data_IF_039735206820
#
_entry.id   IF_039735206820
#
_cell.length_a   1.000
_cell.length_b   1.000
_cell.length_c   1.000
_cell.angle_alpha   90.00
_cell.angle_beta   90.00
_cell.angle_gamma   90.00
#
_symmetry.space_group_name_H-M   'P 1'
#
loop_
_entity.id
_entity.type
_entity.pdbx_description
1 polymer ?
#
# COMPACT_ATOMS: atom_id res chain seq x y z
N UNK A 1 4.17 5.13 48.89
CA UNK A 1 4.62 6.46 48.04
C UNK A 1 5.01 6.18 46.76
N UNK A 2 4.35 5.62 45.73
CA UNK A 2 4.80 5.45 44.25
C UNK A 2 5.76 6.48 44.00
N UNK A 3 6.78 6.66 43.77
CA UNK A 3 7.33 7.83 43.11
C UNK A 3 6.71 8.20 42.17
N UNK A 4 6.69 9.75 42.16
CA UNK A 4 5.90 10.53 41.11
C UNK A 4 7.12 10.34 40.21
N UNK A 5 7.37 9.38 39.30
CA UNK A 5 8.41 9.16 37.89
C UNK A 5 8.82 10.34 37.13
N UNK A 6 10.36 10.45 36.78
CA UNK A 6 10.98 11.33 36.69
C UNK A 6 9.56 11.95 35.01
N UNK A 7 9.38 13.04 34.88
CA UNK A 7 8.54 13.50 34.27
C UNK A 7 9.36 14.27 32.98
N UNK A 8 10.12 14.71 33.55
CA UNK A 8 10.83 15.75 32.75
C UNK A 8 12.36 14.61 31.42
N UNK A 9 12.17 13.10 32.17
CA UNK A 9 13.32 12.23 31.83
C UNK A 9 11.99 11.48 31.00
N UNK A 10 10.86 11.16 31.12
CA UNK A 10 10.42 10.59 30.44
C UNK A 10 9.39 11.74 29.32
N UNK A 11 9.56 12.80 29.23
CA UNK A 11 9.26 13.60 28.11
C UNK A 11 10.52 13.40 27.27
N UNK A 12 11.80 13.83 28.01
CA UNK A 12 12.50 13.22 26.94
C UNK A 12 13.04 12.42 25.99
N UNK A 13 12.71 11.18 26.48
CA UNK A 13 12.69 10.21 26.02
C UNK A 13 11.59 10.36 24.69
N UNK A 14 10.45 10.77 25.42
CA UNK A 14 9.36 10.80 24.33
C UNK A 14 9.96 10.99 23.09
N UNK A 15 10.49 12.55 23.67
CA UNK A 15 11.29 13.38 22.11
C UNK A 15 12.21 12.79 21.29
N UNK A 16 12.75 12.03 22.05
CA UNK A 16 14.05 11.56 21.29
C UNK A 16 13.40 9.87 20.71
N UNK A 17 12.30 9.48 20.82
CA UNK A 17 11.43 7.96 20.32
C UNK A 17 10.66 9.00 18.84
N UNK A 18 10.34 10.28 18.80
CA UNK A 18 9.68 10.98 17.61
C UNK A 18 10.44 11.41 16.63
N UNK A 19 12.20 11.47 17.20
CA UNK A 19 13.07 11.34 16.31
C UNK A 19 13.79 10.49 15.79
N UNK A 20 13.57 9.27 16.45
CA UNK A 20 14.09 7.81 16.09
C UNK A 20 13.68 7.53 14.43
N UNK A 21 15.39 7.26 14.05
CA UNK A 21 15.22 6.88 12.67
C UNK A 21 14.06 5.25 12.96
N UNK A 22 13.26 4.77 11.76
CA UNK A 22 12.42 3.34 11.42
C UNK A 22 12.91 2.76 11.65
N UNK A 23 12.40 1.24 11.89
CA UNK A 23 13.24 -0.07 12.08
C UNK A 23 13.23 -0.47 10.78
N UNK A 24 13.95 -1.44 10.29
CA UNK A 24 13.60 -2.47 8.70
C UNK A 24 12.65 -3.13 8.97
N UNK A 25 11.74 -3.55 7.56
CA UNK A 25 10.98 -4.17 7.69
C UNK A 25 10.51 -4.54 6.07
N UNK A 26 9.71 -5.67 6.02
CA UNK A 26 9.34 -5.58 4.79
C UNK A 26 8.62 -5.11 3.97
N UNK A 27 8.96 -4.14 3.02
CA UNK A 27 7.83 -3.30 2.60
C UNK A 27 7.21 -3.76 0.92
N UNK A 28 6.59 -3.38 0.43
CA UNK A 28 6.33 -3.40 -0.89
C UNK A 28 6.61 -2.24 -1.89
N UNK A 29 7.53 -2.89 -2.76
CA UNK A 29 7.87 -0.66 -3.70
C UNK A 29 6.65 -0.84 -4.07
N UNK A 30 5.37 -1.54 -4.35
CA UNK A 30 4.40 -1.29 -5.61
C UNK A 30 3.42 -0.19 -4.78
N UNK A 31 2.96 -0.66 -3.40
CA UNK A 31 1.99 -0.13 -2.54
C UNK A 31 2.06 0.27 -1.52
N UNK A 32 3.40 0.45 -0.66
CA UNK A 32 3.64 0.72 0.53
C UNK A 32 3.31 -0.18 1.69
N UNK A 33 2.44 -1.72 1.36
CA UNK A 33 2.57 -2.19 2.18
C UNK A 33 3.45 -3.15 3.15
N UNK A 34 3.47 -3.12 4.66
CA UNK A 34 4.65 -3.19 5.26
C UNK A 34 4.48 -4.55 6.24
N UNK A 35 5.46 -5.50 6.24
CA UNK A 35 5.29 -6.56 6.95
C UNK A 35 6.01 -6.79 7.80
N UNK A 36 6.37 -7.77 9.11
CA UNK A 36 7.22 -8.19 9.89
C UNK A 36 7.97 -9.66 8.93
N UNK A 37 7.09 -10.09 8.32
CA UNK A 37 7.54 -11.55 7.77
C UNK A 37 7.79 -11.48 6.18
N UNK A 38 8.68 -11.80 5.50
CA UNK A 38 9.10 -11.74 3.76
C UNK A 38 7.74 -12.58 3.12
N UNK A 39 7.38 -11.84 2.42
CA UNK A 39 6.03 -12.42 1.35
C UNK A 39 6.70 -12.65 -0.51
N UNK A 40 6.16 -13.37 -0.99
CA UNK A 40 7.08 -13.54 -2.06
C UNK A 40 5.64 -12.69 -2.84
N UNK A 41 4.46 -12.97 -2.52
CA UNK A 41 3.58 -12.00 -3.43
C UNK A 41 2.89 -11.02 -2.26
N UNK A 42 3.14 -9.71 -2.35
CA UNK A 42 2.23 -8.71 -1.74
C UNK A 42 0.51 -9.26 -1.41
N UNK A 43 0.83 -9.10 -0.17
CA UNK A 43 -0.83 -9.43 0.67
C UNK A 43 -2.20 -8.41 0.03
N UNK A 44 -0.97 -7.54 -0.35
CA UNK A 44 -2.34 -6.25 -0.32
C UNK A 44 -2.78 -6.09 -1.68
N UNK A 45 -1.20 -6.25 -2.75
CA UNK A 45 -1.59 -5.60 -3.98
C UNK A 45 -1.44 -6.25 -5.24
N UNK A 46 -1.37 -7.99 -4.64
CA UNK A 46 -0.66 -9.34 -5.35
C UNK A 46 0.55 -9.15 -6.42
N UNK A 47 1.36 -8.07 -6.04
CA UNK A 47 2.68 -7.69 -7.02
C UNK A 47 3.79 -8.83 -6.62
N UNK A 48 3.80 -9.49 -7.66
CA UNK A 48 4.91 -11.16 -7.52
C UNK A 48 6.62 -9.99 -7.31
N UNK A 49 7.12 -10.82 -6.20
CA UNK A 49 8.66 -10.04 -6.15
C UNK A 49 8.70 -8.66 -6.01
N UNK A 50 8.02 -7.65 -4.92
CA UNK A 50 8.61 -6.47 -4.76
C UNK A 50 8.14 -6.35 -3.62
N UNK A 51 8.25 -7.44 -2.71
CA UNK A 51 8.61 -6.94 -1.31
C UNK A 51 10.36 -6.98 -0.99
N UNK A 52 11.07 -5.69 -0.44
CA UNK A 52 12.38 -5.25 0.09
C UNK A 52 12.42 -5.30 1.71
N UNK A 53 13.61 -5.58 2.31
CA UNK A 53 14.03 -5.18 3.68
C UNK A 53 14.54 -3.86 3.36
N UNK A 54 13.68 -2.70 3.86
CA UNK A 54 14.31 -1.35 4.10
C UNK A 54 13.47 -0.50 4.95
N UNK A 55 14.02 0.53 5.34
CA UNK A 55 13.01 1.34 5.90
C UNK A 55 11.95 2.13 5.02
N UNK A 56 10.59 1.83 5.40
CA UNK A 56 9.35 2.52 4.74
C UNK A 56 8.83 3.85 5.85
N UNK A 57 8.83 4.70 5.18
CA UNK A 57 7.92 5.68 6.04
C UNK A 57 6.63 5.52 5.78
N UNK A 58 5.85 5.45 7.49
CA UNK A 58 5.25 5.27 7.72
C UNK A 58 4.02 6.74 7.84
N UNK A 59 3.47 7.43 6.71
CA UNK A 59 3.75 9.16 6.76
C UNK A 59 1.66 8.34 6.84
N UNK A 60 1.69 9.19 8.26
CA UNK A 60 -0.08 9.42 8.30
C UNK A 60 -0.31 10.64 7.87
N UNK A 61 -0.91 10.41 6.39
CA UNK A 61 -1.36 11.44 5.96
C UNK A 61 -2.90 11.98 6.62
N UNK A 62 -2.37 13.28 7.06
CA UNK A 62 -3.65 14.19 7.85
C UNK A 62 -4.21 14.07 6.90
N UNK A 63 -5.55 13.94 6.56
CA UNK A 63 -6.26 14.04 5.52
C UNK A 63 -6.31 15.41 4.76
N UNK A 64 -5.67 15.40 3.65
CA UNK A 64 -6.16 15.98 2.45
C UNK A 64 -7.98 16.42 2.16
N UNK A 65 -8.52 17.46 2.37
CA UNK A 65 -10.19 17.27 1.68
C UNK A 65 -10.17 17.09 0.56
N UNK A 66 -10.36 16.51 -0.19
CA UNK A 66 -10.22 16.02 -1.37
C UNK A 66 -12.03 16.09 -1.92
N UNK A 67 -11.91 17.45 -2.38
CA UNK A 67 -13.29 17.74 -2.91
C UNK A 67 -13.42 16.85 -3.93
N UNK A 68 -14.14 15.94 -3.87
CA UNK A 68 -14.01 14.89 -5.19
C UNK A 68 -15.51 15.50 -5.88
N UNK A 69 -15.10 16.16 -7.24
CA UNK A 69 -16.02 16.75 -8.20
C UNK A 69 -16.25 15.60 -9.10
N UNK A 70 -17.50 14.66 -8.57
CA UNK A 70 -18.22 13.65 -8.77
C UNK A 70 -18.67 14.21 -10.51
N UNK A 71 -17.67 13.86 -11.34
CA UNK A 71 -17.96 13.57 -12.95
C UNK A 71 -19.10 12.99 -12.61
N UNK A 72 -20.09 12.70 -13.62
CA UNK A 72 -21.40 12.54 -13.67
C UNK A 72 -21.63 11.71 -14.75
N UNK A 73 -20.56 10.72 -15.32
CA UNK A 73 -20.33 9.83 -16.64
C UNK A 73 -19.61 8.70 -15.87
N UNK A 74 -19.54 8.18 -15.01
CA UNK A 74 -19.08 6.74 -14.72
C UNK A 74 -20.20 5.86 -15.10
N UNK A 75 -21.05 5.86 -15.60
CA UNK A 75 -22.36 5.10 -15.60
C UNK A 75 -22.10 4.68 -16.78
N UNK A 76 -21.44 5.35 -18.13
CA UNK A 76 -21.64 5.13 -19.35
C UNK A 76 -20.54 4.83 -19.86
N UNK A 77 -19.65 4.47 -19.05
CA UNK A 77 -18.09 3.43 -19.04
C UNK A 77 -18.35 2.04 -19.08
N UNK A 78 -19.57 1.72 -18.40
CA UNK A 78 -19.60 0.62 -17.65
C UNK A 78 -20.94 -0.44 -18.39
N UNK A 79 -21.72 0.12 -19.33
CA UNK A 79 -22.33 -0.34 -20.05
C UNK A 79 -22.43 -0.83 -21.60
N UNK A 80 -20.52 -0.37 -22.28
CA UNK A 80 -20.73 -1.18 -23.34
C UNK A 80 -19.80 -2.48 -23.80
N UNK A 81 -19.78 -3.15 -23.02
CA UNK A 81 -19.57 -4.38 -23.67
C UNK A 81 -20.14 -5.57 -22.13
N UNK A 82 -20.78 -6.62 -23.42
CA UNK A 82 -21.34 -7.97 -22.85
C UNK A 82 -20.17 -8.80 -22.30
N UNK A 83 -20.11 -9.29 -21.04
CA UNK A 83 -19.06 -10.00 -20.29
C UNK A 83 -18.88 -11.07 -21.20
N UNK A 84 -19.69 -11.53 -22.01
CA UNK A 84 -18.97 -12.95 -22.83
C UNK A 84 -17.57 -12.11 -23.81
N UNK A 85 -18.10 -10.69 -24.27
CA UNK A 85 -17.06 -10.14 -25.68
C UNK A 85 -15.58 -9.79 -24.80
N UNK A 86 -15.88 -9.63 -23.80
CA UNK A 86 -15.15 -9.06 -22.42
C UNK A 86 -13.67 -10.75 -22.36
N UNK A 87 -14.04 -11.62 -22.03
CA UNK A 87 -13.59 -13.13 -22.10
C UNK A 87 -12.78 -13.89 -23.11
N UNK A 88 -13.83 -13.35 -24.12
CA UNK A 88 -12.79 -13.23 -25.57
C UNK A 88 -11.62 -12.96 -26.25
N UNK A 89 -11.48 -11.24 -25.27
CA UNK A 89 -10.60 -11.00 -25.76
C UNK A 89 -9.03 -11.06 -25.19
N UNK A 90 -9.56 -12.01 -23.62
CA UNK A 90 -8.20 -12.53 -23.61
C UNK A 90 -7.93 -13.46 -23.51
N UNK A 91 -8.64 -14.56 -24.35
CA UNK A 91 -8.39 -15.73 -24.86
C UNK A 91 -7.70 -15.55 -25.92
N UNK A 92 -7.69 -14.43 -26.97
CA UNK A 92 -6.79 -14.06 -28.29
C UNK A 92 -5.70 -13.96 -27.66
N UNK A 93 -5.31 -13.07 -26.65
CA UNK A 93 -4.36 -12.11 -26.37
C UNK A 93 -3.52 -13.30 -26.00
N UNK A 94 -3.89 -14.40 -25.23
CA UNK A 94 -2.89 -15.57 -24.79
C UNK A 94 -2.74 -16.51 -25.62
N UNK A 95 -3.51 -16.72 -26.95
CA UNK A 95 -2.90 -17.22 -27.84
C UNK A 95 -1.63 -16.89 -28.85
N UNK A 96 -1.93 -15.72 -29.20
CA UNK A 96 -0.90 -15.12 -29.55
C UNK A 96 0.59 -15.56 -29.07
N UNK A 97 0.93 -15.31 -27.61
CA UNK A 97 1.67 -16.03 -27.15
C UNK A 97 2.68 -17.25 -26.60
N UNK A 98 1.56 -18.05 -27.49
CA UNK A 98 2.15 -19.76 -27.53
C UNK A 98 3.26 -20.09 -28.67
N UNK A 99 3.24 -19.71 -29.66
CA UNK A 99 4.16 -19.54 -31.08
C UNK A 99 5.04 -18.62 -30.82
N UNK A 100 5.92 -18.93 -29.96
CA UNK A 100 7.48 -18.13 -29.82
C UNK A 100 8.31 -19.48 -29.40
#
# INVERSE_FOLDING_TARGET
KMGHGNIKMSNLWLKESENAENDLCWGCMMCSYTSEVWHFICPKCSSLNKMKWDKFLTVEIKGIPVEITRNKNLKEIIHKKNPEDAARGILDELRGGVDR
#
